data_IF_355416546502
#
_entry.id   IF_355416546502
#
_cell.length_a   1.000
_cell.length_b   1.000
_cell.length_c   1.000
_cell.angle_alpha   90.00
_cell.angle_beta   90.00
_cell.angle_gamma   90.00
#
_symmetry.space_group_name_H-M   'P 1'
#
loop_
_entity.id
_entity.type
_entity.pdbx_description
1 polymer ?
#
# COMPACT_ATOMS: atom_id res chain seq x y z
N UNK A 1 -31.61 -7.45 3.14
CA UNK A 1 -30.90 -6.62 3.66
C UNK A 1 -30.29 -6.13 2.42
N UNK A 2 -29.89 -4.84 2.34
CA UNK A 2 -29.36 -3.95 1.31
C UNK A 2 -28.61 -3.10 1.61
N UNK A 3 -27.37 -2.97 0.66
CA UNK A 3 -26.15 -2.25 1.44
C UNK A 3 -24.91 -3.03 1.39
N UNK A 4 -23.68 -2.08 2.14
CA UNK A 4 -22.16 -3.11 1.68
C UNK A 4 -22.74 -3.11 3.86
N UNK A 5 -22.28 -4.43 4.11
CA UNK A 5 -22.50 -5.11 5.33
C UNK A 5 -21.69 -5.73 5.60
N UNK A 6 -19.93 -5.80 5.06
CA UNK A 6 -18.97 -5.61 5.57
C UNK A 6 -17.84 -5.24 4.62
N UNK A 7 -16.60 -4.77 5.06
CA UNK A 7 -15.51 -4.31 3.89
C UNK A 7 -14.38 -5.03 4.70
N UNK A 8 -13.65 -5.42 3.82
CA UNK A 8 -11.76 -6.01 4.16
C UNK A 8 -10.82 -5.22 3.46
N UNK A 9 -9.92 -5.12 4.14
CA UNK A 9 -8.69 -4.61 3.51
C UNK A 9 -7.14 -5.31 3.82
N UNK A 10 -6.39 -4.86 2.66
CA UNK A 10 -4.77 -5.44 2.64
C UNK A 10 -4.16 -4.56 2.03
N UNK A 11 -3.18 -4.26 3.43
CA UNK A 11 -1.91 -2.92 2.25
C UNK A 11 -0.61 -3.45 2.77
N UNK A 12 -0.01 -3.28 1.79
CA UNK A 12 1.26 -3.72 1.66
C UNK A 12 2.09 -3.53 2.87
N UNK A 13 2.94 -4.54 2.84
CA UNK A 13 4.15 -4.41 4.46
C UNK A 13 5.06 -3.61 4.08
N UNK A 14 5.53 -3.43 3.04
CA UNK A 14 6.54 -2.43 3.24
C UNK A 14 6.43 -1.03 3.06
N UNK A 15 7.40 -0.35 3.74
CA UNK A 15 7.20 1.01 3.77
C UNK A 15 8.66 2.06 3.00
N UNK A 16 8.25 3.06 2.55
CA UNK A 16 9.16 4.20 1.79
C UNK A 16 8.77 5.07 2.25
N UNK A 17 9.72 5.88 3.31
CA UNK A 17 10.02 7.14 3.81
C UNK A 17 10.18 8.02 2.40
N UNK A 18 8.73 9.15 2.27
CA UNK A 18 8.78 10.22 1.18
C UNK A 18 9.71 11.01 0.95
N UNK A 19 10.46 11.13 2.22
CA UNK A 19 11.78 12.39 2.14
C UNK A 19 13.06 11.62 1.47
N UNK A 20 13.09 10.04 1.30
CA UNK A 20 13.97 9.42 0.46
C UNK A 20 14.02 9.57 -1.05
N UNK A 21 12.57 9.99 -1.32
CA UNK A 21 12.24 10.22 -2.49
C UNK A 21 13.02 12.12 -3.01
N UNK A 22 12.55 12.58 -2.12
CA UNK A 22 13.31 13.75 -2.36
C UNK A 22 15.12 13.43 -2.47
N UNK A 23 15.67 13.08 -1.49
CA UNK A 23 16.96 12.92 -1.44
C UNK A 23 17.92 12.34 -2.69
N UNK A 24 16.83 11.29 -3.30
CA UNK A 24 17.57 10.29 -4.54
C UNK A 24 16.76 11.29 -5.77
N UNK A 25 15.64 11.92 -5.85
CA UNK A 25 15.29 12.65 -7.10
C UNK A 25 15.38 13.97 -7.63
N UNK A 26 16.17 14.60 -5.91
CA UNK A 26 16.13 15.98 -5.82
C UNK A 26 15.12 16.94 -6.03
N UNK A 27 14.08 16.27 -6.14
CA UNK A 27 12.43 16.80 -6.27
C UNK A 27 11.71 15.59 -5.50
N UNK A 28 10.59 16.43 -5.44
CA UNK A 28 9.26 15.75 -5.37
C UNK A 28 9.16 15.03 -3.73
N UNK A 29 8.71 13.85 -3.47
CA UNK A 29 8.75 13.69 -2.22
C UNK A 29 7.66 14.35 -1.30
N UNK A 30 7.66 14.27 0.12
CA UNK A 30 6.11 14.99 1.01
C UNK A 30 6.74 14.13 2.39
N UNK A 31 5.89 14.55 2.85
CA UNK A 31 5.86 14.07 4.57
C UNK A 31 5.00 12.54 4.62
N UNK A 32 5.41 11.27 5.57
CA UNK A 32 4.85 10.36 5.92
C UNK A 32 5.74 9.40 5.33
N UNK A 33 4.65 8.09 5.48
CA UNK A 33 5.48 7.18 4.82
C UNK A 33 4.45 6.42 3.13
N UNK A 34 4.79 5.55 2.58
CA UNK A 34 3.90 5.44 1.39
C UNK A 34 4.28 3.50 1.58
N UNK A 35 2.96 2.80 1.40
CA UNK A 35 3.36 1.38 1.32
C UNK A 35 3.62 1.21 0.12
N UNK A 36 4.75 0.06 -0.61
CA UNK A 36 5.49 -0.16 -1.50
C UNK A 36 5.10 -2.06 -1.47
N UNK A 37 4.52 -2.62 -2.19
CA UNK A 37 4.08 -3.97 -3.02
C UNK A 37 5.71 -4.42 -2.79
N UNK A 38 5.78 -5.49 -2.06
CA UNK A 38 6.92 -6.33 -2.45
C UNK A 38 6.70 -7.94 -3.61
N UNK A 39 7.33 -8.63 -4.10
CA UNK A 39 7.26 -9.47 -5.17
C UNK A 39 5.86 -10.48 -5.17
N UNK A 40 5.76 -10.52 -4.00
CA UNK A 40 4.60 -11.63 -3.60
C UNK A 40 3.23 -10.55 -3.18
N UNK A 41 3.09 -9.50 -3.42
CA UNK A 41 1.84 -8.72 -3.28
C UNK A 41 1.54 -8.26 -4.42
N UNK A 42 1.36 -9.12 -5.23
CA UNK A 42 0.55 -8.61 -6.58
C UNK A 42 -0.63 -8.75 -6.43
N UNK A 43 -1.64 -8.19 -7.04
CA UNK A 43 -3.51 -7.89 -7.18
C UNK A 43 -4.14 -9.21 -6.95
N UNK A 44 -3.87 -10.26 -7.25
CA UNK A 44 -4.37 -11.17 -6.95
C UNK A 44 -4.25 -11.63 -5.28
N UNK A 45 -2.76 -11.85 -5.29
CA UNK A 45 -2.39 -11.70 -3.33
C UNK A 45 -3.06 -11.14 -2.58
N UNK A 46 -3.05 -10.29 -3.06
CA UNK A 46 -4.06 -8.82 -2.54
C UNK A 46 -5.35 -9.05 -2.27
N UNK A 47 -5.83 -9.12 -3.22
CA UNK A 47 -7.09 -9.30 -3.12
C UNK A 47 -8.04 -10.45 -2.47
N UNK A 48 -7.04 -11.63 -2.51
CA UNK A 48 -7.51 -12.85 -1.43
C UNK A 48 -7.06 -12.56 -0.14
N UNK A 49 -5.77 -11.78 0.16
CA UNK A 49 -5.47 -11.55 1.35
C UNK A 49 -6.75 -10.57 1.90
N UNK A 50 -7.27 -9.55 1.25
CA UNK A 50 -8.52 -8.55 2.08
C UNK A 50 -9.51 -9.13 1.89
N UNK A 51 -9.73 -10.64 1.35
CA UNK A 51 -11.07 -11.25 1.97
C UNK A 51 -11.12 -12.28 2.48
N UNK A 52 -9.98 -12.54 2.94
CA UNK A 52 -9.80 -13.56 3.94
C UNK A 52 -10.49 -13.45 5.46
#
# INVERSE_FOLDING_TARGET
MRGIIAAGTHIPHYRLDRTEVAAFFGKGGGRGQRSVASFDEDTTTMGVAAAR
#
